data_IF_449026517602
#
_entry.id   IF_449026517602
#
_cell.length_a   1.000
_cell.length_b   1.000
_cell.length_c   1.000
_cell.angle_alpha   90.00
_cell.angle_beta   90.00
_cell.angle_gamma   90.00
#
_symmetry.space_group_name_H-M   'P 1'
#
loop_
_entity.id
_entity.type
_entity.pdbx_description
1 polymer ?
#
# COMPACT_ATOMS: atom_id res chain seq x y z
N UNK A 1 -1.11 -6.31 -2.91
CA UNK A 1 -2.12 -5.47 -3.47
C UNK A 1 -1.61 -3.88 -3.55
N UNK A 2 -1.13 -3.45 -2.75
CA UNK A 2 -0.13 -1.90 -3.15
C UNK A 2 0.94 -2.22 -3.73
N UNK A 3 1.66 -3.34 -3.58
CA UNK A 3 2.90 -3.20 -5.01
C UNK A 3 2.30 -3.84 -6.00
N UNK A 4 0.97 -4.41 -6.16
CA UNK A 4 0.57 -5.26 -7.46
C UNK A 4 0.40 -3.59 -8.12
N UNK A 5 0.31 -2.32 -8.18
CA UNK A 5 0.00 -1.41 -8.57
C UNK A 5 -1.53 -0.87 -8.32
N UNK A 6 -2.36 -1.44 -7.45
CA UNK A 6 -3.79 -1.53 -7.73
C UNK A 6 -4.34 0.14 -6.88
N UNK A 7 -5.07 0.24 -7.44
CA UNK A 7 -5.97 1.78 -6.85
C UNK A 7 -6.77 1.60 -5.57
N UNK A 8 -6.86 2.36 -4.80
CA UNK A 8 -7.55 2.36 -3.42
C UNK A 8 -8.75 1.44 -3.92
N UNK A 9 -9.68 2.12 -4.86
CA UNK A 9 -11.01 1.62 -5.30
C UNK A 9 -10.90 0.13 -5.82
N UNK A 10 -9.84 -0.19 -6.80
CA UNK A 10 -9.43 -1.92 -6.49
C UNK A 10 -9.14 -3.13 -5.67
N UNK A 11 -8.76 -2.27 -4.69
CA UNK A 11 -8.34 -2.84 -3.17
C UNK A 11 -9.26 -2.95 -2.56
N UNK A 12 -10.23 -1.58 -2.40
CA UNK A 12 -11.78 -1.82 -1.65
C UNK A 12 -12.76 -2.77 -2.19
N UNK A 13 -13.01 -2.78 -3.84
CA UNK A 13 -13.50 -3.76 -3.99
C UNK A 13 -13.39 -4.99 -3.70
N UNK A 14 -11.77 -5.16 -3.83
CA UNK A 14 -11.43 -7.22 -3.58
C UNK A 14 -11.22 -7.41 -2.69
N UNK A 15 -11.76 -6.69 -1.46
CA UNK A 15 -11.14 -6.76 0.24
C UNK A 15 -12.49 -6.87 0.81
N UNK A 16 -13.56 -6.37 -0.30
CA UNK A 16 -15.34 -5.72 0.54
C UNK A 16 -15.30 -4.62 1.53
N UNK A 17 -14.30 -3.67 1.54
CA UNK A 17 -14.58 -2.87 2.34
C UNK A 17 -14.61 -1.66 1.74
N UNK A 18 -14.44 0.13 2.65
CA UNK A 18 -14.60 1.00 2.07
C UNK A 18 -13.34 2.02 1.23
N UNK A 19 -13.24 2.23 0.19
CA UNK A 19 -12.30 3.27 -0.13
C UNK A 19 -11.24 3.84 0.98
N UNK A 20 -12.32 4.59 1.56
CA UNK A 20 -11.62 5.00 2.86
C UNK A 20 -11.10 4.54 3.86
N UNK A 21 -11.16 2.96 4.56
CA UNK A 21 -10.81 2.13 5.20
C UNK A 21 -9.37 1.79 4.39
N UNK A 22 -9.38 1.70 3.11
CA UNK A 22 -8.23 1.44 2.56
C UNK A 22 -7.13 2.47 2.26
N UNK A 23 -7.55 3.59 2.26
CA UNK A 23 -6.95 4.90 2.47
C UNK A 23 -5.97 5.36 3.85
N UNK A 24 -6.96 4.78 4.84
CA UNK A 24 -6.33 4.75 6.27
C UNK A 24 -5.23 3.57 6.76
N UNK A 25 -5.49 2.64 6.02
CA UNK A 25 -4.15 1.57 6.15
C UNK A 25 -3.29 1.97 4.86
N UNK A 26 -3.85 2.86 4.04
CA UNK A 26 -2.25 2.79 2.94
C UNK A 26 -1.54 4.01 3.71
N UNK A 27 -1.78 4.69 4.28
CA UNK A 27 -1.62 5.76 5.71
C UNK A 27 -0.83 5.31 6.59
N UNK A 28 -1.25 4.25 6.98
CA UNK A 28 -0.37 3.90 8.02
C UNK A 28 0.84 3.04 7.69
N UNK A 29 0.56 2.11 6.40
CA UNK A 29 1.52 1.87 6.28
C UNK A 29 2.67 2.81 5.64
N UNK A 30 2.87 3.54 4.82
CA UNK A 30 3.24 5.00 4.28
C UNK A 30 4.25 5.44 5.79
N UNK A 31 3.28 5.76 6.84
CA UNK A 31 3.74 5.89 7.87
C UNK A 31 4.87 5.20 8.54
N UNK A 32 4.68 3.71 8.99
CA UNK A 32 5.89 3.11 9.35
C UNK A 32 7.19 2.31 8.35
N UNK A 33 6.60 2.52 7.21
CA UNK A 33 8.08 1.99 6.56
C UNK A 33 8.55 4.04 5.82
N UNK A 34 8.55 4.91 7.08
CA UNK A 34 8.68 6.29 6.57
C UNK A 34 8.62 6.51 5.15
N UNK A 35 7.93 6.61 3.94
CA UNK A 35 7.69 6.74 2.64
C UNK A 35 6.86 8.02 2.24
N UNK A 36 7.32 8.66 1.63
CA UNK A 36 6.29 10.07 1.26
C UNK A 36 5.67 9.42 0.45
N UNK A 37 5.61 8.65 -0.62
CA UNK A 37 4.45 8.20 -1.42
C UNK A 37 4.52 6.36 -1.55
N UNK A 38 3.28 6.15 -2.12
CA UNK A 38 3.26 4.67 -2.19
C UNK A 38 4.12 4.21 -3.23
N UNK A 39 4.63 4.51 -4.20
CA UNK A 39 5.81 4.35 -4.96
C UNK A 39 6.88 3.92 -4.13
N UNK A 40 7.71 5.21 -3.44
CA UNK A 40 8.60 4.26 -1.97
C UNK A 40 8.36 4.12 -1.57
N UNK A 41 7.14 3.42 -0.66
CA UNK A 41 6.77 2.50 0.33
C UNK A 41 6.77 1.25 -0.65
N UNK A 42 6.19 1.13 -1.52
CA UNK A 42 6.81 -0.29 -2.71
C UNK A 42 8.64 -0.73 -2.34
N UNK A 43 9.50 0.44 -3.00
CA UNK A 43 10.93 0.15 -3.07
C UNK A 43 11.16 0.38 -1.65
N UNK A 44 11.17 0.35 -0.75
CA UNK A 44 11.75 0.73 0.59
C UNK A 44 11.20 -1.01 0.95
N UNK A 45 9.76 -1.71 0.73
CA UNK A 45 9.41 -2.70 0.93
C UNK A 45 10.56 -4.01 0.17
N UNK A 46 10.99 -3.83 -0.81
CA UNK A 46 11.57 -4.58 -1.85
C UNK A 46 12.80 -4.28 -0.84
N UNK A 47 13.50 -3.27 -0.61
CA UNK A 47 14.89 -3.38 -0.55
C UNK A 47 15.13 -4.04 0.96
N UNK A 48 14.02 -3.84 1.46
CA UNK A 48 14.10 -4.77 3.19
C UNK A 48 13.39 -6.11 3.21
N UNK A 49 13.45 -6.56 1.51
CA UNK A 49 13.00 -7.84 0.79
C UNK A 49 11.56 -8.61 2.26
N UNK A 50 10.61 -7.63 2.34
CA UNK A 50 9.41 -7.65 2.65
C UNK A 50 8.65 -8.07 1.39
N UNK A 51 8.86 -7.95 0.52
CA UNK A 51 7.83 -8.02 -0.76
C UNK A 51 9.19 -8.73 -1.88
N UNK A 52 8.66 -9.53 -2.42
CA UNK A 52 9.05 -10.28 -3.43
C UNK A 52 8.07 -9.95 -4.65
N UNK A 53 9.29 -9.38 -6.03
CA UNK A 53 8.65 -8.99 -7.22
C UNK A 53 9.27 -10.34 -8.19
#
# INVERSE_FOLDING_TARGET
LMARGLTNRQIARRLEISEHTVKFHAGAVLGKLNARSRAEAVARSIGLGWILV
#
